data_IF_794185530753
#
_entry.id   IF_794185530753
#
_cell.length_a   1.000
_cell.length_b   1.000
_cell.length_c   1.000
_cell.angle_alpha   90.00
_cell.angle_beta   90.00
_cell.angle_gamma   90.00
#
_symmetry.space_group_name_H-M   'P 1'
#
loop_
_entity.id
_entity.type
_entity.pdbx_description
1 polymer ?
#
# COMPACT_ATOMS: atom_id res chain seq x y z
N UNK A 1 -37.41 -17.71 -117.20
CA UNK A 1 -35.89 -16.92 -115.99
C UNK A 1 -35.72 -18.42 -115.56
N UNK A 2 -34.22 -19.23 -115.64
CA UNK A 2 -34.17 -20.83 -115.27
C UNK A 2 -34.25 -20.73 -113.85
N UNK A 3 -34.64 -21.80 -113.72
CA UNK A 3 -34.86 -22.47 -112.10
C UNK A 3 -33.26 -22.38 -111.42
N UNK A 4 -32.31 -22.36 -111.98
CA UNK A 4 -30.63 -22.12 -111.73
C UNK A 4 -30.30 -21.40 -111.21
N UNK A 5 -30.70 -19.63 -111.72
CA UNK A 5 -30.92 -18.50 -111.62
C UNK A 5 -31.58 -18.53 -110.33
N UNK A 6 -32.79 -18.35 -110.26
CA UNK A 6 -33.64 -18.57 -109.25
C UNK A 6 -32.87 -19.00 -107.41
N UNK A 7 -32.73 -20.19 -107.64
CA UNK A 7 -31.14 -20.62 -107.01
C UNK A 7 -30.21 -20.01 -106.15
N UNK A 8 -29.85 -19.32 -107.33
CA UNK A 8 -28.56 -18.96 -106.92
C UNK A 8 -28.76 -17.39 -106.46
N UNK A 9 -29.97 -17.03 -106.78
CA UNK A 9 -30.31 -15.51 -106.11
C UNK A 9 -30.66 -15.99 -104.98
N UNK A 10 -31.52 -17.27 -104.46
CA UNK A 10 -31.82 -17.39 -103.27
C UNK A 10 -30.72 -17.57 -102.05
N UNK A 11 -29.68 -18.74 -102.71
CA UNK A 11 -28.48 -18.82 -101.78
C UNK A 11 -27.45 -17.46 -101.42
N UNK A 12 -27.33 -16.82 -102.47
CA UNK A 12 -26.38 -15.12 -102.28
C UNK A 12 -27.30 -14.59 -101.63
N UNK A 13 -28.94 -14.43 -101.28
CA UNK A 13 -29.93 -13.51 -100.64
C UNK A 13 -29.66 -14.07 -99.00
N UNK A 14 -29.53 -15.94 -98.85
CA UNK A 14 -29.23 -16.13 -97.63
C UNK A 14 -27.67 -16.23 -97.06
N UNK A 15 -26.97 -16.52 -97.84
CA UNK A 15 -25.55 -15.96 -97.56
C UNK A 15 -25.22 -14.56 -96.70
N UNK A 16 -26.20 -13.81 -97.97
CA UNK A 16 -26.10 -11.94 -97.53
C UNK A 16 -26.70 -12.08 -96.04
N UNK A 17 -27.82 -12.35 -96.28
CA UNK A 17 -28.74 -12.39 -94.53
C UNK A 17 -27.61 -13.47 -93.42
N UNK A 18 -27.29 -14.27 -93.51
CA UNK A 18 -26.48 -15.03 -92.89
C UNK A 18 -25.40 -14.35 -92.58
N UNK A 19 -24.52 -13.09 -93.13
CA UNK A 19 -23.56 -12.52 -92.72
C UNK A 19 -23.98 -11.33 -92.16
N UNK A 20 -24.92 -10.70 -92.51
CA UNK A 20 -25.52 -9.52 -91.39
C UNK A 20 -25.70 -10.00 -90.03
N UNK A 21 -26.95 -10.86 -90.63
CA UNK A 21 -26.88 -11.42 -89.11
C UNK A 21 -25.84 -12.27 -88.58
N UNK A 22 -24.90 -12.91 -88.76
CA UNK A 22 -24.02 -13.16 -88.42
C UNK A 22 -23.14 -11.58 -87.18
N UNK A 23 -22.29 -11.00 -88.56
CA UNK A 23 -22.11 -9.84 -87.83
C UNK A 23 -22.47 -8.96 -86.72
N UNK A 24 -23.99 -8.71 -86.80
CA UNK A 24 -24.80 -7.93 -85.93
C UNK A 24 -24.36 -8.83 -84.43
N UNK A 25 -24.77 -9.92 -84.60
CA UNK A 25 -24.92 -10.81 -83.13
C UNK A 25 -23.31 -10.40 -82.38
N UNK A 26 -22.43 -10.79 -83.35
CA UNK A 26 -20.82 -10.76 -83.13
C UNK A 26 -20.62 -9.05 -82.99
N UNK A 27 -21.35 -8.51 -82.97
CA UNK A 27 -20.59 -6.96 -82.43
C UNK A 27 -21.16 -6.65 -81.55
N UNK A 28 -22.69 -7.40 -81.22
CA UNK A 28 -23.19 -7.11 -79.56
C UNK A 28 -22.64 -7.96 -78.67
N UNK A 29 -22.47 -9.11 -78.70
CA UNK A 29 -21.20 -9.61 -78.11
C UNK A 29 -20.33 -8.82 -77.88
N UNK A 30 -19.37 -8.37 -78.76
CA UNK A 30 -17.81 -7.77 -78.32
C UNK A 30 -18.17 -6.36 -78.01
N UNK A 31 -19.46 -5.91 -77.42
CA UNK A 31 -20.01 -4.18 -76.57
C UNK A 31 -20.46 -5.20 -75.43
N UNK A 32 -20.84 -6.36 -75.42
CA UNK A 32 -20.92 -6.64 -73.84
C UNK A 32 -20.04 -7.27 -73.60
N UNK A 33 -19.04 -8.15 -74.09
CA UNK A 33 -18.04 -8.09 -73.46
C UNK A 33 -16.93 -7.24 -72.89
N UNK A 34 -17.03 -5.91 -73.90
CA UNK A 34 -16.32 -4.63 -73.44
C UNK A 34 -17.09 -4.21 -72.11
N UNK A 35 -18.42 -4.06 -72.18
CA UNK A 35 -19.00 -3.45 -71.26
C UNK A 35 -18.58 -4.11 -69.70
N UNK A 36 -18.69 -5.49 -69.82
CA UNK A 36 -18.31 -6.82 -68.66
C UNK A 36 -17.09 -6.67 -67.95
N UNK A 37 -16.00 -6.22 -69.19
CA UNK A 37 -14.59 -5.96 -69.00
C UNK A 37 -14.46 -4.60 -67.95
N UNK A 38 -15.12 -3.84 -68.36
CA UNK A 38 -15.30 -2.23 -67.62
C UNK A 38 -15.74 -2.32 -66.59
N UNK A 39 -16.85 -3.37 -66.01
CA UNK A 39 -17.59 -3.27 -65.11
C UNK A 39 -15.95 -4.15 -64.03
N UNK A 40 -15.76 -5.17 -64.28
CA UNK A 40 -14.88 -6.04 -63.57
C UNK A 40 -13.90 -5.42 -63.30
N UNK A 41 -13.46 -4.61 -63.85
CA UNK A 41 -12.20 -3.33 -63.95
C UNK A 41 -12.52 -2.54 -62.62
N UNK A 42 -13.84 -2.09 -62.58
CA UNK A 42 -14.31 -0.90 -61.69
C UNK A 42 -14.17 -1.86 -60.51
N UNK A 43 -15.00 -3.06 -60.27
CA UNK A 43 -14.80 -3.60 -59.35
C UNK A 43 -13.73 -4.26 -58.24
N UNK A 44 -12.69 -4.11 -59.63
CA UNK A 44 -11.43 -4.70 -58.43
C UNK A 44 -10.82 -3.51 -58.51
N UNK A 45 -10.99 -2.14 -59.10
CA UNK A 45 -10.49 -0.87 -58.56
C UNK A 45 -10.84 -0.55 -56.81
N UNK A 46 -12.16 -0.66 -56.88
CA UNK A 46 -13.08 -0.80 -55.56
C UNK A 46 -12.72 -1.67 -54.80
N UNK A 47 -12.13 -2.88 -54.86
CA UNK A 47 -11.62 -3.69 -53.71
C UNK A 47 -10.54 -3.49 -53.25
N UNK A 48 -9.05 -2.61 -54.11
CA UNK A 48 -8.34 -2.79 -53.45
C UNK A 48 -8.34 -1.37 -53.05
N UNK A 49 -9.01 -0.13 -53.11
CA UNK A 49 -9.03 0.66 -52.72
C UNK A 49 -9.95 1.03 -50.77
N UNK A 50 -10.56 -0.37 -50.69
CA UNK A 50 -11.04 -1.07 -49.47
C UNK A 50 -10.07 -1.79 -48.91
N UNK A 51 -9.44 -2.88 -49.66
CA UNK A 51 -7.80 -3.18 -49.08
C UNK A 51 -6.83 -2.23 -48.85
N UNK A 52 -6.46 -1.08 -49.53
CA UNK A 52 -5.70 0.26 -48.94
C UNK A 52 -6.46 1.07 -47.39
N UNK A 53 -7.73 0.80 -47.28
CA UNK A 53 -8.02 1.69 -46.58
C UNK A 53 -8.48 0.78 -45.09
N UNK A 54 -8.83 -0.83 -45.50
CA UNK A 54 -8.21 -1.67 -44.23
C UNK A 54 -6.37 -1.32 -43.82
N UNK A 55 -5.83 -1.92 -44.54
CA UNK A 55 -4.52 -2.02 -44.43
C UNK A 55 -3.94 -0.70 -43.23
N UNK A 56 -4.51 1.11 -44.00
CA UNK A 56 -4.22 2.09 -43.23
C UNK A 56 -4.89 2.30 -41.52
N UNK A 57 -5.95 1.53 -41.56
CA UNK A 57 -6.44 1.16 -40.41
C UNK A 57 -5.96 0.15 -39.62
N UNK A 58 -5.63 -0.83 -40.01
CA UNK A 58 -4.74 -1.96 -39.16
C UNK A 58 -3.39 -0.99 -38.97
N UNK A 59 -2.61 -0.50 -39.58
CA UNK A 59 -1.58 -0.04 -39.50
C UNK A 59 -1.57 1.38 -38.39
N UNK A 60 -2.30 2.17 -38.13
CA UNK A 60 -2.76 3.05 -37.54
C UNK A 60 -3.07 2.47 -35.92
N UNK A 61 -3.86 1.41 -35.82
CA UNK A 61 -4.14 0.56 -34.82
C UNK A 61 -2.77 0.06 -33.97
N UNK A 62 -1.97 -0.59 -34.86
CA UNK A 62 -0.43 -1.27 -34.15
C UNK A 62 0.16 0.20 -34.12
N UNK A 63 0.16 1.20 -34.44
CA UNK A 63 0.53 2.17 -33.80
C UNK A 63 0.30 2.75 -32.61
N UNK A 64 -1.10 3.05 -32.51
CA UNK A 64 -1.71 3.40 -31.41
C UNK A 64 -1.29 2.66 -30.31
N UNK A 65 -1.38 1.33 -30.01
CA UNK A 65 -1.31 -0.28 -29.38
C UNK A 65 0.30 0.08 -29.00
N UNK A 66 1.17 0.36 -29.91
CA UNK A 66 2.41 0.37 -29.78
C UNK A 66 2.91 1.72 -28.77
N UNK A 67 1.97 2.58 -29.13
CA UNK A 67 2.29 4.02 -28.22
C UNK A 67 1.86 3.47 -26.64
N UNK A 68 0.30 3.43 -26.45
CA UNK A 68 -0.40 2.57 -25.49
C UNK A 68 0.77 2.02 -24.32
N UNK A 69 1.33 1.00 -24.67
CA UNK A 69 2.55 0.02 -24.94
C UNK A 69 3.65 0.87 -23.85
N UNK A 70 4.04 1.82 -24.66
CA UNK A 70 5.15 2.10 -24.35
C UNK A 70 5.14 3.13 -23.15
N UNK A 71 4.08 3.95 -23.08
CA UNK A 71 3.16 4.69 -21.85
C UNK A 71 3.00 4.20 -20.86
N UNK A 72 2.52 2.87 -20.76
CA UNK A 72 2.22 1.84 -19.71
C UNK A 72 3.63 1.24 -19.27
N UNK A 73 4.68 1.05 -19.82
CA UNK A 73 6.26 1.00 -19.39
C UNK A 73 7.02 2.27 -18.84
N UNK A 74 6.55 3.17 -19.21
CA UNK A 74 6.68 4.50 -18.69
C UNK A 74 6.06 4.69 -17.21
N UNK A 75 5.14 4.83 -17.02
CA UNK A 75 4.36 4.75 -15.97
C UNK A 75 4.79 4.15 -14.65
N UNK A 76 4.63 2.50 -14.81
CA UNK A 76 5.16 1.20 -14.11
C UNK A 76 6.76 1.87 -13.54
N UNK A 77 7.76 2.44 -14.55
CA UNK A 77 9.18 2.50 -14.46
C UNK A 77 8.73 4.09 -13.50
N UNK A 78 7.99 4.75 -13.56
CA UNK A 78 7.88 6.19 -13.00
C UNK A 78 7.63 5.35 -11.13
N UNK A 79 6.33 4.62 -11.16
CA UNK A 79 5.94 4.02 -9.93
C UNK A 79 7.18 3.31 -9.45
N UNK A 80 7.78 2.52 -9.33
CA UNK A 80 8.87 1.67 -9.09
C UNK A 80 9.96 2.53 -8.42
N UNK A 81 10.19 4.02 -9.15
CA UNK A 81 11.23 4.91 -8.83
C UNK A 81 10.72 5.46 -7.63
N UNK A 82 9.52 5.64 -7.36
CA UNK A 82 8.84 6.31 -6.62
C UNK A 82 8.99 5.83 -5.18
N UNK A 83 8.56 4.04 -5.50
CA UNK A 83 8.65 3.31 -4.38
C UNK A 83 9.94 2.99 -3.86
N UNK A 84 10.81 2.54 -4.66
CA UNK A 84 12.20 3.06 -4.47
C UNK A 84 13.00 4.16 -3.22
N UNK A 85 12.23 5.35 -4.14
CA UNK A 85 12.56 6.32 -3.30
C UNK A 85 12.28 6.49 -1.88
N UNK A 86 10.92 6.14 -1.73
CA UNK A 86 10.09 5.84 -0.17
C UNK A 86 11.07 4.81 0.59
N UNK A 87 11.51 3.81 -0.35
CA UNK A 87 11.43 2.86 0.75
C UNK A 87 13.53 3.34 1.20
N UNK A 88 14.14 3.84 -0.26
CA UNK A 88 15.58 4.64 0.89
C UNK A 88 15.30 5.70 1.71
N UNK A 89 14.36 6.53 1.69
CA UNK A 89 13.93 7.50 2.75
C UNK A 89 13.84 6.90 4.30
N UNK A 90 12.75 5.67 4.24
CA UNK A 90 12.27 4.90 5.38
C UNK A 90 13.73 4.20 5.73
N UNK A 91 14.49 3.63 5.07
CA UNK A 91 15.83 2.70 5.61
C UNK A 91 16.85 4.19 6.27
N UNK A 92 16.92 5.10 5.53
CA UNK A 92 18.06 6.14 6.23
C UNK A 92 17.02 6.84 7.60
N UNK A 93 15.77 6.91 7.60
CA UNK A 93 14.95 7.08 8.87
C UNK A 93 15.30 6.14 10.04
N UNK A 94 14.98 4.78 9.92
CA UNK A 94 15.49 3.56 10.73
C UNK A 94 16.85 3.53 10.64
N UNK A 95 17.31 3.89 9.87
CA UNK A 95 19.39 4.27 10.59
C UNK A 95 19.21 4.97 11.07
N UNK A 96 19.40 6.18 10.83
CA UNK A 96 19.28 7.48 11.51
C UNK A 96 18.44 6.90 12.70
N UNK A 97 17.48 6.67 13.36
CA UNK A 97 16.93 5.95 14.48
C UNK A 97 17.53 4.91 15.49
N UNK A 98 17.89 4.14 14.78
CA UNK A 98 19.10 3.29 15.52
C UNK A 98 20.04 3.81 15.86
N UNK A 99 20.80 4.46 15.04
CA UNK A 99 21.97 5.50 15.76
C UNK A 99 21.89 6.23 16.78
N UNK A 100 20.74 7.37 16.93
CA UNK A 100 20.49 7.43 18.39
C UNK A 100 19.82 6.64 19.20
N UNK A 101 19.64 5.60 18.90
CA UNK A 101 19.68 4.54 20.28
C UNK A 101 20.78 4.65 21.48
N UNK A 102 20.36 4.52 22.61
CA UNK A 102 21.56 4.39 23.70
C UNK A 102 22.52 3.02 22.99
N UNK A 103 23.29 3.07 22.69
CA UNK A 103 24.35 1.80 22.57
C UNK A 103 24.39 0.65 24.34
N UNK A 104 23.76 0.03 24.52
CA UNK A 104 23.55 -1.32 25.52
C UNK A 104 25.49 -1.01 25.50
N UNK A 105 26.09 -0.52 26.57
CA UNK A 105 27.32 -0.89 26.48
C UNK A 105 27.91 -2.60 26.75
N UNK A 106 28.67 -3.51 26.91
CA UNK A 106 29.22 -4.53 27.23
C UNK A 106 29.16 -5.12 28.48
N UNK A 107 29.10 -3.96 29.41
CA UNK A 107 29.08 -4.17 31.00
C UNK A 107 27.37 -4.01 31.41
N UNK A 108 27.04 -3.65 30.86
CA UNK A 108 24.98 -3.86 30.68
C UNK A 108 24.70 -5.12 29.99
N UNK A 109 25.16 -5.43 28.90
CA UNK A 109 25.25 -6.84 28.77
C UNK A 109 25.55 -8.28 29.34
N UNK A 110 27.00 -7.93 29.95
CA UNK A 110 27.16 -8.78 30.82
C UNK A 110 26.52 -8.60 32.19
N UNK A 111 25.99 -7.92 32.84
CA UNK A 111 25.55 -7.68 34.05
C UNK A 111 23.63 -8.19 33.74
N UNK A 112 23.30 -8.34 32.59
CA UNK A 112 21.99 -8.70 32.10
C UNK A 112 22.30 -9.83 32.63
N UNK A 113 23.30 -10.82 31.64
CA UNK A 113 23.66 -12.31 32.05
C UNK A 113 23.75 -13.14 33.09
N UNK A 114 25.05 -12.30 33.74
CA UNK A 114 24.39 -12.44 35.89
C UNK A 114 22.90 -12.46 35.80
N UNK A 115 22.36 -11.50 35.99
CA UNK A 115 21.22 -11.62 36.45
C UNK A 115 20.17 -12.80 36.16
N UNK A 116 20.11 -13.21 34.72
CA UNK A 116 19.61 -13.59 34.05
C UNK A 116 19.68 -15.06 34.61
N UNK A 117 21.42 -15.61 34.24
CA UNK A 117 22.05 -16.73 34.68
C UNK A 117 22.20 -17.17 36.46
N UNK A 118 21.72 -16.04 36.67
CA UNK A 118 21.89 -16.34 38.93
C UNK A 118 21.56 -16.89 39.04
N UNK A 119 22.83 -18.19 39.66
CA UNK A 119 22.51 -19.56 40.31
C UNK A 119 21.07 -19.30 41.59
N UNK A 120 21.21 -17.92 42.21
CA UNK A 120 19.76 -17.40 43.22
C UNK A 120 18.88 -16.90 42.53
N UNK A 121 17.78 -17.31 42.95
CA UNK A 121 16.47 -16.98 42.20
C UNK A 121 16.02 -15.81 42.96
N UNK A 122 15.34 -15.28 42.19
CA UNK A 122 15.00 -13.74 42.13
C UNK A 122 13.63 -13.30 42.03
N UNK A 123 13.42 -12.48 42.84
CA UNK A 123 12.00 -12.19 42.42
C UNK A 123 11.87 -10.41 42.48
N UNK A 124 11.59 -9.72 41.21
CA UNK A 124 11.03 -8.15 41.51
C UNK A 124 9.99 -8.19 41.29
N UNK A 125 9.07 -7.73 42.89
CA UNK A 125 7.76 -7.01 43.52
C UNK A 125 7.99 -5.54 42.38
N UNK A 126 6.72 -5.43 41.64
CA UNK A 126 6.09 -4.37 41.02
C UNK A 126 4.82 -4.03 41.30
N UNK A 127 4.55 -2.76 41.65
CA UNK A 127 2.97 -1.96 41.72
C UNK A 127 2.46 -1.35 40.53
N UNK A 128 1.43 -1.50 39.77
CA UNK A 128 1.43 -0.62 39.02
C UNK A 128 -0.03 -0.14 39.26
N UNK A 129 -0.25 1.23 38.29
CA UNK A 129 -1.29 2.31 38.53
C UNK A 129 -1.21 3.28 39.97
N UNK A 130 -0.48 3.15 40.59
CA UNK A 130 -0.01 3.97 42.00
C UNK A 130 0.51 5.62 41.30
N UNK A 131 0.60 6.07 42.01
CA UNK A 131 -0.41 5.89 44.13
C UNK A 131 -1.41 6.37 44.22
N UNK A 132 -2.10 5.09 44.84
CA UNK A 132 -3.08 5.09 45.73
C UNK A 132 -3.74 5.02 46.72
N UNK A 133 -4.64 4.89 47.78
CA UNK A 133 -5.33 4.64 48.66
C UNK A 133 -4.50 3.77 49.59
N UNK A 134 -4.38 2.31 48.73
CA UNK A 134 -3.71 1.17 49.44
C UNK A 134 -2.10 1.41 49.49
N UNK A 135 -1.61 2.74 48.98
CA UNK A 135 -0.33 3.18 48.82
C UNK A 135 0.64 2.95 50.33
N UNK A 136 -0.11 3.53 51.02
CA UNK A 136 0.44 3.39 52.71
C UNK A 136 0.67 2.08 53.68
N UNK A 137 -0.35 0.94 53.04
CA UNK A 137 -0.40 -0.63 53.41
C UNK A 137 0.50 -0.96 53.02
N UNK A 138 0.81 -0.79 51.39
CA UNK A 138 2.06 -1.53 50.92
C UNK A 138 3.79 -1.06 51.11
N UNK A 139 3.46 0.11 51.73
CA UNK A 139 4.58 0.62 52.11
C UNK A 139 4.84 0.02 53.21
N UNK A 140 3.90 0.18 54.28
CA UNK A 140 3.86 -0.38 55.90
C UNK A 140 4.88 -1.82 55.42
N UNK A 141 3.85 -2.87 54.85
CA UNK A 141 4.14 -4.55 54.64
C UNK A 141 5.19 -4.41 54.05
N UNK A 142 5.97 -3.45 53.66
CA UNK A 142 7.38 -3.47 52.58
C UNK A 142 8.34 -3.38 53.49
N UNK A 143 8.01 -2.04 54.19
CA UNK A 143 8.83 -1.81 55.20
C UNK A 143 9.41 -2.98 56.58
N UNK A 144 8.16 -4.04 56.81
CA UNK A 144 8.19 -4.97 58.09
C UNK A 144 8.76 -5.80 57.10
N UNK A 145 8.56 -6.11 56.15
CA UNK A 145 9.33 -7.58 55.55
C UNK A 145 10.80 -7.14 55.21
N UNK A 146 11.24 -5.97 55.06
CA UNK A 146 12.65 -5.40 54.51
C UNK A 146 12.83 -5.47 52.88
N UNK A 147 11.88 -5.60 52.27
CA UNK A 147 11.62 -5.56 50.76
C UNK A 147 11.23 -4.83 50.11
N UNK A 148 12.43 -3.86 49.37
CA UNK A 148 12.06 -2.61 47.89
C UNK A 148 11.26 -3.68 46.97
N UNK A 149 10.70 -2.52 46.89
CA UNK A 149 9.32 -2.77 45.13
C UNK A 149 10.02 -1.82 44.17
N UNK A 150 9.34 -2.10 42.81
CA UNK A 150 9.23 -0.57 41.60
C UNK A 150 7.77 -0.79 41.79
N UNK A 151 7.64 0.77 41.94
CA UNK A 151 6.25 1.50 41.48
C UNK A 151 5.98 2.18 40.03
N UNK A 152 5.08 1.55 39.67
CA UNK A 152 4.88 2.21 37.97
C UNK A 152 3.35 2.91 37.77
N UNK A 153 3.92 4.41 38.59
CA UNK A 153 2.80 5.30 38.60
C UNK A 153 2.21 6.26 37.13
N UNK A 154 1.34 6.27 37.44
CA UNK A 154 0.38 7.03 36.50
C UNK A 154 0.20 8.55 37.10
N UNK A 155 0.79 9.56 36.05
CA UNK A 155 1.11 10.84 36.09
C UNK A 155 -0.36 11.43 36.59
N UNK A 156 -1.45 11.41 36.27
CA UNK A 156 -2.48 11.95 37.08
C UNK A 156 -2.89 11.44 38.59
N UNK A 157 -2.42 10.32 38.79
CA UNK A 157 -2.07 9.88 40.25
C UNK A 157 -1.24 10.52 41.09
N UNK A 158 -0.31 10.76 40.54
CA UNK A 158 1.24 11.43 41.24
C UNK A 158 0.87 12.66 41.18
N UNK A 159 -0.03 13.63 40.71
CA UNK A 159 -0.50 15.01 40.93
C UNK A 159 -1.82 14.88 41.71
N UNK A 160 -2.51 14.04 41.70
CA UNK A 160 -3.09 14.17 43.50
C UNK A 160 -2.86 13.55 44.40
N UNK A 161 -1.65 13.12 44.82
CA UNK A 161 -0.69 12.57 45.68
C UNK A 161 0.65 12.79 45.78
N UNK A 162 1.48 14.07 45.49
CA UNK A 162 2.76 13.86 45.47
C UNK A 162 3.40 13.78 46.56
N UNK A 163 2.78 14.15 47.96
CA UNK A 163 3.57 13.10 48.99
C UNK A 163 3.65 11.93 49.42
N UNK A 164 2.83 11.07 48.45
CA UNK A 164 2.42 9.77 48.40
C UNK A 164 3.99 8.99 47.85
N UNK A 165 4.44 9.57 46.67
CA UNK A 165 5.59 9.36 45.31
C UNK A 165 6.46 10.39 46.60
N UNK A 166 6.96 11.20 47.70
CA UNK A 166 8.24 11.76 47.80
C UNK A 166 7.93 10.07 49.21
N UNK A 167 7.18 9.59 49.75
CA UNK A 167 6.94 8.71 50.63
C UNK A 167 7.47 7.38 50.02
N UNK A 168 7.10 7.26 48.93
CA UNK A 168 7.37 5.90 48.13
C UNK A 168 9.45 5.93 48.16
N UNK A 169 9.59 7.18 47.83
CA UNK A 169 11.14 7.63 46.72
C UNK A 169 11.82 7.60 48.19
N UNK A 170 11.39 8.09 49.03
CA UNK A 170 12.34 8.22 50.46
C UNK A 170 12.10 7.05 51.36
N UNK A 171 11.31 5.90 51.05
CA UNK A 171 11.50 4.91 51.52
C UNK A 171 12.47 3.84 50.35
N UNK A 172 12.91 4.37 49.61
CA UNK A 172 14.01 3.48 48.80
C UNK A 172 13.88 2.81 47.71
N UNK A 173 12.02 2.83 47.46
CA UNK A 173 11.82 2.36 46.43
C UNK A 173 11.40 2.43 44.91
N UNK A 174 11.83 1.89 44.27
CA UNK A 174 11.88 2.60 42.62
C UNK A 174 10.54 3.32 41.87
N UNK A 175 10.68 3.82 41.42
CA UNK A 175 9.38 4.78 40.64
C UNK A 175 9.67 4.84 39.16
N UNK A 176 8.81 4.40 38.65
CA UNK A 176 8.81 3.76 37.27
C UNK A 176 7.33 4.20 36.76
N UNK A 177 7.56 4.46 35.41
CA UNK A 177 6.76 5.80 34.38
C UNK A 177 5.39 4.75 33.90
N UNK A 178 4.53 4.86 34.40
CA UNK A 178 3.03 3.79 33.63
C UNK A 178 2.02 4.67 32.51
N UNK A 179 2.94 5.70 32.31
CA UNK A 179 1.69 6.84 31.55
C UNK A 179 1.14 7.64 32.32
N UNK A 180 0.39 8.47 31.71
CA UNK A 180 0.02 9.87 32.57
C UNK A 180 -1.96 9.39 32.71
N UNK A 181 -2.33 8.93 31.79
CA UNK A 181 -3.89 9.09 31.63
C UNK A 181 -4.75 7.38 31.62
N UNK A 182 -3.69 6.55 31.64
CA UNK A 182 -4.42 5.32 31.38
C UNK A 182 -5.46 5.13 30.13
N UNK A 183 -5.85 5.87 29.70
CA UNK A 183 -6.85 5.56 28.34
C UNK A 183 -6.18 5.21 26.96
N UNK A 184 -6.27 3.65 26.70
CA UNK A 184 -5.77 3.63 25.66
C UNK A 184 -6.04 4.21 24.65
N UNK A 185 -7.19 4.48 24.41
CA UNK A 185 -7.38 4.78 23.10
C UNK A 185 -6.74 6.26 22.30
N UNK A 186 -6.15 6.57 23.74
CA UNK A 186 -5.64 7.80 23.54
C UNK A 186 -4.23 7.78 23.49
N UNK A 187 -3.33 6.90 24.57
CA UNK A 187 -2.06 6.65 24.94
C UNK A 187 -1.86 5.83 23.31
N UNK A 188 -2.33 4.63 23.17
CA UNK A 188 -2.13 4.07 21.43
C UNK A 188 -2.46 4.57 20.25
N UNK A 189 -3.20 5.89 19.92
CA UNK A 189 -3.11 6.71 18.90
C UNK A 189 -2.22 6.97 18.20
N UNK A 190 -0.74 7.59 18.31
CA UNK A 190 0.49 7.33 17.78
C UNK A 190 1.27 7.33 18.67
N UNK A 191 2.85 7.01 18.14
CA UNK A 191 3.82 6.82 18.99
C UNK A 191 4.25 8.09 19.62
N UNK A 192 3.75 9.44 19.09
CA UNK A 192 3.73 11.16 19.91
C UNK A 192 3.10 10.62 20.94
N UNK A 193 1.55 10.11 21.18
CA UNK A 193 0.85 10.34 21.92
C UNK A 193 1.82 9.32 23.28
N UNK A 194 2.24 8.26 22.94
CA UNK A 194 2.64 7.40 23.75
C UNK A 194 4.15 8.54 24.85
N UNK A 195 4.50 9.44 23.51
CA UNK A 195 5.59 9.96 24.04
C UNK A 195 5.26 11.07 25.12
N UNK A 196 4.10 11.65 24.35
CA UNK A 196 3.45 12.94 25.54
C UNK A 196 3.43 12.30 26.79
N UNK A 197 2.67 11.74 26.95
CA UNK A 197 2.12 10.59 28.26
C UNK A 197 2.90 10.27 29.05
N UNK A 198 4.26 10.09 28.27
CA UNK A 198 6.09 9.25 28.88
C UNK A 198 6.12 10.76 29.62
N UNK A 199 6.51 11.97 28.85
CA UNK A 199 6.96 12.97 29.36
C UNK A 199 6.21 13.91 30.54
N UNK A 200 4.96 13.63 30.34
CA UNK A 200 3.62 14.20 31.47
C UNK A 200 4.08 13.42 32.40
N UNK A 201 4.47 12.65 32.41
CA UNK A 201 3.97 11.75 33.80
C UNK A 201 5.62 11.88 34.76
N UNK A 202 6.41 11.58 33.82
CA UNK A 202 7.76 12.32 34.11
C UNK A 202 7.71 13.47 35.47
N UNK A 203 7.31 14.46 34.25
CA UNK A 203 7.17 16.40 34.87
C UNK A 203 6.25 16.06 36.20
N UNK A 204 5.18 15.04 36.30
CA UNK A 204 4.52 14.96 37.40
C UNK A 204 5.01 14.19 38.48
N UNK A 205 6.11 13.51 37.81
CA UNK A 205 6.92 12.71 38.77
C UNK A 205 8.41 13.65 39.64
N UNK A 206 8.88 14.74 38.98
CA UNK A 206 10.20 15.46 38.90
C UNK A 206 9.91 16.54 39.79
N UNK A 207 7.70 17.14 39.97
CA UNK A 207 7.00 18.26 40.37
C UNK A 207 7.10 17.72 42.19
N UNK A 208 6.43 16.30 41.85
CA UNK A 208 6.08 15.78 43.34
C UNK A 208 7.29 15.65 44.11
N UNK A 209 8.59 15.12 43.54
CA UNK A 209 9.66 14.77 44.15
C UNK A 209 10.55 16.32 44.40
N UNK A 210 10.20 17.62 43.69
CA UNK A 210 10.75 18.42 43.85
C UNK A 210 12.99 18.41 42.93
N UNK A 211 12.68 17.37 42.47
CA UNK A 211 13.90 17.41 41.66
C UNK A 211 13.69 16.83 39.94
N UNK A 212 13.68 18.21 39.06
CA UNK A 212 13.95 18.27 38.05
C UNK A 212 14.71 17.36 36.87
N UNK A 213 15.51 16.86 37.25
CA UNK A 213 16.82 16.09 36.75
C UNK A 213 15.56 14.44 36.93
N UNK A 214 15.11 14.00 37.61
CA UNK A 214 14.43 12.86 37.77
C UNK A 214 13.83 12.80 36.38
N UNK A 215 14.47 11.18 36.21
CA UNK A 215 14.07 10.25 35.23
C UNK A 215 14.36 9.19 35.50
N UNK A 216 12.61 7.99 35.52
CA UNK A 216 12.44 6.96 35.46
C UNK A 216 13.33 6.04 34.81
N UNK A 217 13.37 6.67 33.53
CA UNK A 217 14.54 5.05 32.60
C UNK A 217 13.75 3.67 32.34
N UNK A 218 12.48 3.71 33.15
CA UNK A 218 11.76 2.18 33.04
C UNK A 218 10.05 2.94 32.65
N UNK A 219 9.34 2.48 31.67
CA UNK A 219 8.49 2.40 31.32
C UNK A 219 7.51 1.49 31.03
N UNK A 220 6.13 1.13 31.79
CA UNK A 220 5.48 -0.08 31.71
C UNK A 220 4.59 0.23 30.85
N UNK A 221 4.11 0.04 29.52
CA UNK A 221 2.51 0.24 28.87
C UNK A 221 2.00 -0.05 29.53
N UNK A 222 0.38 0.67 30.27
CA UNK A 222 -0.93 0.59 30.34
C UNK A 222 -1.42 -0.66 29.72
N UNK A 223 -2.00 -1.41 30.35
CA UNK A 223 -2.51 -2.91 30.09
C UNK A 223 -1.45 -3.58 29.36
N UNK A 224 -2.13 -5.02 28.35
CA UNK A 224 -1.51 -5.62 27.83
C UNK A 224 -1.34 -5.36 26.67
N UNK A 225 -0.42 -5.33 25.77
CA UNK A 225 -0.29 -4.93 24.23
C UNK A 225 -1.02 -6.16 23.54
N UNK A 226 -2.45 -6.80 23.48
CA UNK A 226 -2.42 -7.08 22.45
C UNK A 226 -2.57 -6.68 21.03
N UNK A 227 -1.25 -6.75 20.21
CA UNK A 227 -1.07 -5.84 19.09
C UNK A 227 -1.85 -5.72 17.87
N UNK A 228 -2.36 -7.36 17.83
CA UNK A 228 -4.09 -7.70 17.10
C UNK A 228 -5.26 -6.97 17.70
N UNK A 229 -5.31 -6.28 19.03
CA UNK A 229 -6.65 -5.23 19.17
C UNK A 229 -6.06 -4.26 18.84
N UNK A 230 -5.47 -3.49 18.35
CA UNK A 230 -4.59 -2.15 18.12
C UNK A 230 -4.74 -2.11 16.78
N UNK A 231 -4.01 -3.06 16.23
CA UNK A 231 -4.25 -3.45 14.87
C UNK A 231 -5.73 -3.34 13.78
N UNK A 232 -6.67 -3.65 15.29
CA UNK A 232 -7.91 -3.91 15.13
C UNK A 232 -8.67 -2.45 14.82
N UNK A 233 -8.45 -1.69 16.27
CA UNK A 233 -8.80 -0.44 16.14
C UNK A 233 -8.04 0.20 15.09
N UNK A 234 -7.33 0.33 14.85
CA UNK A 234 -6.95 1.39 13.77
C UNK A 234 -7.37 0.91 12.17
N UNK A 235 -7.94 -0.32 12.41
CA UNK A 235 -8.53 -0.71 10.92
C UNK A 235 -9.75 0.26 10.98
N UNK A 236 -10.72 -0.11 12.15
CA UNK A 236 -12.35 0.54 12.10
C UNK A 236 -12.29 1.94 12.03
N UNK A 237 -11.34 2.59 12.58
CA UNK A 237 -11.33 4.10 12.51
C UNK A 237 -11.23 4.85 11.31
N UNK A 238 -10.97 3.74 10.55
CA UNK A 238 -10.03 4.20 9.11
C UNK A 238 -11.34 3.65 8.13
N UNK A 239 -12.28 2.97 8.37
CA UNK A 239 -13.47 2.23 7.64
C UNK A 239 -12.93 1.28 6.62
N UNK A 240 -11.81 0.72 6.90
CA UNK A 240 -10.96 0.29 5.97
C UNK A 240 -11.15 -1.86 5.76
N UNK A 241 -12.31 -1.61 6.99
CA UNK A 241 -12.64 -3.27 6.80
C UNK A 241 -14.53 -3.62 7.18
N UNK A 242 -14.76 -3.76 5.98
CA UNK A 242 -16.39 -4.17 6.07
C UNK A 242 -15.96 -5.79 7.35
N UNK A 243 -17.24 -6.08 8.22
CA UNK A 243 -17.09 -7.26 8.41
C UNK A 243 -17.47 -8.31 7.11
N UNK A 244 -16.90 -9.53 7.10
CA UNK A 244 -17.61 -10.85 6.47
C UNK A 244 -18.25 -11.23 7.81
#
# INVERSE_FOLDING_TARGET
MSNKVKKRVEHMRNNKYNNIYGMTTISKVEKRNKKVKIVLSIMLLILLTILAVITIYICNNIKKQKQLKAYETQILQYKQQEEEKERQKAEEEERKRKEKLPQITEQVKQNFETIYHSETKRVFLTFDDGPSTVTPTILQTLSEKGVKATFFMLGANVEKMPDMVKQVYEQGHYIANHGYSHVYSFIYESAQSVLDEYNKTNEAIQNALGEPEFNSHLFRFPGRIHWWKICRYKKRSKGIIKPE
#
